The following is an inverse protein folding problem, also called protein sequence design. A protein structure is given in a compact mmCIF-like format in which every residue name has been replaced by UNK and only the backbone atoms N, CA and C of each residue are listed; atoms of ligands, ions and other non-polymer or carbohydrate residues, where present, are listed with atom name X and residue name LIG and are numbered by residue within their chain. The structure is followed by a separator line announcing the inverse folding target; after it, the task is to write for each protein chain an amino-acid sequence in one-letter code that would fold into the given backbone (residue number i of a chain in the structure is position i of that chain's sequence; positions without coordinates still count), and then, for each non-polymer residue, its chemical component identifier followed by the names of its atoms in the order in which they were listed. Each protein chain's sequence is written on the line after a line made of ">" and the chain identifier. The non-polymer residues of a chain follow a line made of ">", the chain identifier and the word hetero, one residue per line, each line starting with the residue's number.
data_IF_325575271202
#
_entry.id   IF_325575271202
#
_cell.length_a   1.000
_cell.length_b   1.000
_cell.length_c   1.000
_cell.angle_alpha   90.00
_cell.angle_beta   90.00
_cell.angle_gamma   90.00
#
_symmetry.space_group_name_H-M   'P 1'
#
loop_
_entity.id
_entity.type
_entity.pdbx_description
1 polymer ?
#
# COMPACT_ATOMS: atom_id res chain seq x y z
N UNK A 1 -19.35 -7.21 12.93
CA UNK A 1 -18.99 -7.54 11.39
C UNK A 1 -17.86 -7.05 11.07
N UNK A 2 -17.22 -8.17 10.51
CA UNK A 2 -15.51 -8.07 10.51
C UNK A 2 -15.14 -7.23 9.49
N UNK A 3 -13.94 -6.42 9.44
CA UNK A 3 -13.61 -5.60 8.06
C UNK A 3 -13.67 -6.37 7.82
N UNK A 4 -13.23 -7.51 6.72
CA UNK A 4 -13.71 -8.33 5.67
C UNK A 4 -15.09 -9.25 5.14
N UNK A 5 -15.59 -8.73 6.08
CA UNK A 5 -17.01 -9.19 5.77
C UNK A 5 -17.81 -8.01 5.19
N UNK A 6 -17.56 -6.78 5.83
CA UNK A 6 -17.40 -5.23 4.95
C UNK A 6 -17.31 -5.13 3.64
N UNK A 7 -15.64 -5.61 3.47
CA UNK A 7 -14.86 -5.46 2.08
C UNK A 7 -16.13 -6.72 0.96
N UNK A 8 -16.71 -7.52 2.05
CA UNK A 8 -17.40 -8.43 0.67
C UNK A 8 -18.46 -8.03 0.53
N UNK A 9 -19.17 -7.63 1.49
CA UNK A 9 -20.63 -6.66 1.30
C UNK A 9 -20.55 -5.28 0.31
N UNK A 10 -19.40 -4.61 0.62
CA UNK A 10 -19.39 -3.29 -0.33
C UNK A 10 -18.60 -3.47 -1.96
N UNK A 11 -18.06 -4.82 -2.18
CA UNK A 11 -18.31 -5.07 -3.37
C UNK A 11 -18.49 -6.53 -3.69
N UNK A 12 -20.35 -6.58 -3.17
CA UNK A 12 -21.30 -7.40 -3.71
C UNK A 12 -20.40 -9.06 -3.84
N UNK A 13 -19.07 -9.35 -3.31
CA UNK A 13 -18.53 -10.64 -3.08
C UNK A 13 -19.24 -11.82 -2.52
N UNK A 14 -19.36 -13.09 -3.30
CA UNK A 14 -20.25 -14.06 -2.70
C UNK A 14 -19.33 -14.63 -1.69
N UNK A 15 -20.06 -14.68 -0.35
CA UNK A 15 -18.92 -15.59 0.42
C UNK A 15 -18.43 -17.17 0.22
N UNK A 16 -19.00 -17.79 -1.12
CA UNK A 16 -18.65 -18.78 -1.38
C UNK A 16 -17.48 -19.04 -2.17
N UNK A 17 -17.08 -17.75 -3.11
CA UNK A 17 -15.81 -17.48 -3.72
C UNK A 17 -14.57 -17.39 -2.92
N UNK A 18 -14.58 -17.57 -1.40
CA UNK A 18 -13.23 -17.12 -0.31
C UNK A 18 -12.97 -18.25 -0.81
N UNK A 19 -13.08 -19.84 -1.63
CA UNK A 19 -12.28 -20.69 -1.59
C UNK A 19 -12.34 -21.25 -3.54
N UNK A 20 -13.09 -20.66 -4.03
CA UNK A 20 -12.86 -21.25 -5.36
C UNK A 20 -12.42 -20.58 -6.89
N UNK A 21 -10.90 -21.23 -7.03
CA UNK A 21 -10.31 -20.21 -8.74
C UNK A 21 -11.91 -20.59 -9.66
N UNK A 22 -12.70 -21.44 -9.56
CA UNK A 22 -13.32 -22.13 -10.46
C UNK A 22 -14.54 -21.41 -11.00
N UNK A 23 -15.25 -20.96 -10.31
CA UNK A 23 -16.83 -19.87 -10.46
C UNK A 23 -16.55 -18.81 -10.61
N UNK A 24 -16.33 -18.64 -12.23
CA UNK A 24 -17.06 -17.50 -13.07
C UNK A 24 -16.74 -15.74 -12.17
N UNK A 25 -15.90 -15.97 -11.25
CA UNK A 25 -16.08 -14.31 -10.44
C UNK A 25 -15.15 -14.30 -9.77
N UNK A 26 -14.32 -13.15 -10.05
CA UNK A 26 -13.03 -12.40 -9.38
C UNK A 26 -11.86 -13.37 -9.58
N UNK A 27 -11.01 -13.29 -10.18
CA UNK A 27 -9.74 -14.33 -9.99
C UNK A 27 -8.79 -14.45 -8.52
N UNK A 28 -8.60 -14.74 -8.09
CA UNK A 28 -8.06 -14.81 -6.64
C UNK A 28 -7.13 -13.92 -6.17
N UNK A 29 -5.82 -13.62 -7.42
CA UNK A 29 -5.36 -12.44 -7.63
C UNK A 29 -6.19 -10.91 -7.52
N UNK A 30 -7.10 -10.78 -8.51
CA UNK A 30 -8.08 -9.37 -8.19
C UNK A 30 -8.29 -9.53 -7.10
N UNK A 31 -9.07 -10.29 -6.27
CA UNK A 31 -9.50 -10.35 -4.56
C UNK A 31 -8.85 -9.77 -4.04
N UNK A 32 -7.84 -10.28 -4.12
CA UNK A 32 -6.39 -10.02 -3.89
C UNK A 32 -6.02 -8.54 -3.04
N UNK A 33 -5.72 -8.06 -4.55
CA UNK A 33 -5.35 -6.86 -5.04
C UNK A 33 -6.65 -5.63 -4.34
N UNK A 34 -7.76 -5.51 -4.62
CA UNK A 34 -9.16 -5.61 -3.92
C UNK A 34 -9.40 -5.20 -2.49
N UNK A 35 -8.70 -6.57 -1.87
CA UNK A 35 -8.98 -6.42 -0.61
C UNK A 35 -7.22 -5.02 0.13
N UNK A 36 -6.71 -5.71 -0.34
CA UNK A 36 -5.45 -5.06 -0.11
C UNK A 36 -5.87 -3.40 -0.04
N UNK A 37 -6.29 -2.68 -1.52
CA UNK A 37 -6.73 -1.57 -1.86
C UNK A 37 -7.65 -0.83 -0.36
N UNK A 38 -8.37 -1.77 -0.31
CA UNK A 38 -9.94 -1.76 1.12
C UNK A 38 -9.04 -1.44 2.31
N UNK A 39 -8.30 -2.59 2.35
CA UNK A 39 -7.55 -2.52 3.76
C UNK A 39 -6.34 -0.97 3.90
N UNK A 40 -5.95 -0.67 2.89
CA UNK A 40 -4.91 0.41 2.52
C UNK A 40 -6.04 1.72 2.32
N UNK A 41 -7.12 1.99 2.06
CA UNK A 41 -8.11 3.04 2.59
C UNK A 41 -8.56 2.86 3.61
N UNK A 42 -8.10 1.72 4.98
CA UNK A 42 -9.02 1.81 5.94
C UNK A 42 -8.06 1.89 6.91
N UNK A 43 -7.02 0.94 6.97
CA UNK A 43 -5.41 1.15 7.73
C UNK A 43 -4.82 2.62 7.84
N UNK A 44 -5.12 3.04 6.48
CA UNK A 44 -4.96 5.32 6.78
C UNK A 44 -5.98 5.67 6.45
N UNK A 45 -6.55 6.23 7.35
CA UNK A 45 -6.19 7.53 7.38
C UNK A 45 -6.04 8.62 8.72
N UNK A 46 -4.81 8.43 9.41
CA UNK A 46 -4.50 9.39 9.75
C UNK A 46 -4.11 10.44 8.84
N UNK A 47 -5.10 11.34 8.67
CA UNK A 47 -5.63 12.31 7.86
C UNK A 47 -5.51 11.91 6.05
N UNK A 48 -6.27 11.98 5.42
CA UNK A 48 -6.45 11.66 3.77
C UNK A 48 -5.80 13.25 3.79
N UNK A 49 -5.88 13.94 4.14
CA UNK A 49 -5.12 15.52 4.14
C UNK A 49 -3.57 15.27 4.20
N UNK A 50 -3.47 13.89 4.12
CA UNK A 50 -1.52 14.05 5.06
C UNK A 50 -1.16 13.67 3.62
N UNK A 51 -1.82 13.24 2.76
CA UNK A 51 -0.92 12.15 1.85
C UNK A 51 -0.53 13.39 0.95
N UNK A 52 0.71 13.42 0.52
CA UNK A 52 0.83 14.30 -0.73
C UNK A 52 1.13 13.75 -1.89
N UNK A 53 1.11 14.03 -3.35
CA UNK A 53 1.91 13.73 -4.04
C UNK A 53 3.68 13.49 -4.58
N UNK A 54 3.51 12.19 -5.19
CA UNK A 54 4.97 11.72 -4.89
C UNK A 54 5.83 12.61 -4.90
N UNK A 55 5.42 13.64 -6.49
CA UNK A 55 6.67 14.69 -6.95
C UNK A 55 7.02 15.38 -5.58
N UNK A 56 6.39 15.22 -4.23
CA UNK A 56 7.08 16.54 -3.70
C UNK A 56 7.58 15.58 -2.53
N UNK A 57 7.69 14.69 -2.40
CA UNK A 57 8.64 14.05 -1.52
C UNK A 57 9.85 14.09 -1.49
N UNK A 58 10.00 14.65 0.42
CA UNK A 58 11.53 14.68 0.85
C UNK A 58 12.07 14.03 0.19
N UNK A 59 13.80 14.20 -0.43
CA UNK A 59 14.74 13.52 -0.17
C UNK A 59 15.72 13.21 1.19
N UNK A 60 15.89 11.98 1.30
CA UNK A 60 16.68 11.68 2.45
C UNK A 60 15.47 11.02 3.76
N UNK A 61 14.72 11.04 4.32
CA UNK A 61 13.98 11.63 5.11
C UNK A 61 13.05 9.73 4.85
N UNK A 62 12.68 8.57 5.58
CA UNK A 62 12.13 7.75 5.87
C UNK A 62 10.59 8.26 5.94
N UNK A 63 9.72 7.88 4.50
CA UNK A 63 8.37 8.65 4.28
C UNK A 63 7.62 6.85 4.31
N UNK A 64 6.15 6.71 4.62
CA UNK A 64 5.63 6.01 4.00
C UNK A 64 4.89 6.19 2.58
N UNK A 65 5.04 4.93 1.61
CA UNK A 65 4.70 5.15 0.15
C UNK A 65 3.03 4.43 -0.60
N UNK A 66 2.59 4.76 -0.77
CA UNK A 66 1.33 4.03 -1.29
C UNK A 66 2.18 3.60 -2.47
N UNK A 67 1.73 2.09 -2.90
CA UNK A 67 2.02 1.67 -4.13
C UNK A 67 1.43 0.40 -4.96
N UNK A 68 0.65 1.26 -5.69
CA UNK A 68 -0.84 0.79 -6.05
C UNK A 68 -0.36 -0.46 -7.38
N UNK A 69 0.99 -0.48 -7.59
CA UNK A 69 1.54 -1.71 -8.31
C UNK A 69 1.32 -2.85 -7.85
N UNK A 70 1.97 -2.82 -6.52
CA UNK A 70 1.35 -3.93 -5.63
C UNK A 70 0.64 -3.99 -4.60
N UNK A 71 -0.40 -2.81 -4.57
CA UNK A 71 -1.23 -3.01 -4.22
C UNK A 71 -0.60 -2.88 -2.26
N UNK A 72 0.47 -2.33 -1.79
CA UNK A 72 0.88 -2.22 -0.42
C UNK A 72 1.16 -1.38 -0.11
N UNK A 73 1.47 -0.81 1.03
CA UNK A 73 2.21 0.49 1.69
C UNK A 73 3.61 -0.19 2.18
N UNK A 74 4.60 0.69 1.48
CA UNK A 74 5.99 0.29 1.96
C UNK A 74 6.61 1.74 2.90
N UNK A 75 7.76 1.36 3.99
CA UNK A 75 8.30 2.41 4.43
C UNK A 75 9.73 2.32 3.90
N UNK A 76 10.27 3.61 3.94
CA UNK A 76 12.17 3.92 3.99
C UNK A 76 11.85 5.02 2.95
N UNK A 77 13.66 5.54 3.36
CA UNK A 77 13.89 6.71 3.04
C UNK A 77 13.87 6.84 1.46
N UNK A 78 13.47 8.07 1.10
CA UNK A 78 12.68 8.67 0.02
C UNK A 78 14.05 8.47 -0.68
N UNK A 79 13.96 7.78 -1.71
CA UNK A 79 15.40 7.62 -3.32
C UNK A 79 14.73 7.27 -4.74
N UNK A 80 13.23 7.70 -4.33
CA UNK A 80 12.85 7.45 -5.98
C UNK A 80 13.44 8.62 -7.17
N UNK A 81 12.93 8.14 -8.45
CA UNK A 81 13.76 8.87 -9.57
C UNK A 81 12.34 8.84 -10.63
N UNK A 82 12.02 9.64 -11.42
CA UNK A 82 11.55 9.31 -12.43
C UNK A 82 11.75 8.75 -13.33
N UNK A 83 11.71 7.93 -14.11
CA UNK A 83 11.85 6.74 -15.18
C UNK A 83 11.16 7.43 -16.58
N UNK A 84 11.94 7.70 -17.55
CA UNK A 84 11.84 8.52 -18.83
C UNK A 84 11.16 7.10 -19.73
N UNK A 85 12.04 5.79 -19.82
CA UNK A 85 11.45 4.85 -20.41
C UNK A 85 10.16 3.77 -19.75
N UNK A 86 9.91 4.16 -18.46
CA UNK A 86 8.73 3.59 -18.15
C UNK A 86 7.18 4.92 -18.03
N UNK A 87 7.79 5.83 -18.09
CA UNK A 87 6.89 7.00 -17.60
C UNK A 87 6.62 7.31 -16.62
N UNK A 88 7.10 6.81 -15.50
CA UNK A 88 6.59 6.66 -14.26
C UNK A 88 8.00 6.76 -12.88
N UNK A 89 6.99 7.09 -11.87
CA UNK A 89 8.06 6.86 -10.77
C UNK A 89 9.12 5.76 -10.52
N UNK A 90 9.78 5.24 -10.16
CA UNK A 90 10.42 4.14 -9.33
C UNK A 90 11.57 4.32 -8.36
N UNK A 91 11.42 3.45 -7.80
CA UNK A 91 12.76 3.50 -6.36
C UNK A 91 12.94 2.55 -5.97
N UNK A 92 14.27 2.82 -5.74
CA UNK A 92 15.37 1.92 -5.30
C UNK A 92 15.03 0.65 -4.37
N UNK A 93 15.52 -0.32 -4.02
CA UNK A 93 14.90 -1.14 -2.92
C UNK A 93 16.35 -1.23 -2.33
N UNK A 94 16.61 -1.74 -0.92
CA UNK A 94 15.28 -2.17 -0.04
C UNK A 94 14.50 -1.10 1.02
N UNK A 95 12.88 -1.31 0.83
CA UNK A 95 12.17 -1.28 1.78
C UNK A 95 11.44 -1.85 2.41
N UNK A 96 10.79 -1.63 3.54
CA UNK A 96 9.67 -2.40 4.31
C UNK A 96 8.90 -2.04 4.30
N UNK A 97 7.79 -3.17 4.58
CA UNK A 97 5.98 -3.10 4.71
C UNK A 97 6.12 -2.46 6.34
N UNK A 98 4.93 -1.74 6.49
CA UNK A 98 4.62 -1.48 7.87
C UNK A 98 4.59 -2.57 9.09
N UNK A 99 4.83 -3.95 8.83
CA UNK A 99 5.38 -4.54 9.82
C UNK A 99 6.73 -4.91 9.66
N UNK A 100 7.46 -4.42 8.92
CA UNK A 100 9.06 -4.78 9.67
C UNK A 100 9.60 -5.52 8.09
N UNK A 101 8.17 -6.16 7.42
CA UNK A 101 8.97 -7.37 6.43
C UNK A 101 9.84 -6.29 5.52
N UNK A 102 10.99 -7.31 4.77
CA UNK A 102 11.92 -6.44 3.32
C UNK A 102 10.91 -6.68 2.43
N UNK A 103 11.04 -5.83 1.27
CA UNK A 103 10.45 -6.25 0.44
C UNK A 103 11.80 -5.73 -0.61
N UNK A 104 11.53 -7.42 -1.42
CA UNK A 104 12.78 -7.48 -2.13
C UNK A 104 12.51 -7.62 -3.31
N UNK A 105 12.61 -6.81 -4.34
CA UNK A 105 12.39 -6.83 -5.85
C UNK A 105 13.08 -5.57 -6.60
N UNK A 106 13.61 -5.81 -7.69
CA UNK A 106 14.50 -4.90 -8.34
C UNK A 106 14.38 -3.46 -7.82
N UNK A 107 12.93 -3.24 -8.54
CA UNK A 107 12.58 -1.83 -8.04
C UNK A 107 10.81 -1.83 -7.71
N UNK A 108 10.54 -0.55 -7.12
CA UNK A 108 9.17 -0.28 -6.84
C UNK A 108 9.11 0.20 -7.42
N UNK A 109 7.97 0.36 -8.86
CA UNK A 109 7.08 1.12 -9.51
C UNK A 109 5.73 1.57 -9.23
N UNK A 110 5.66 2.80 -9.77
CA UNK A 110 4.81 3.12 -9.55
C UNK A 110 3.78 4.06 -7.90
N UNK A 111 4.96 4.40 -7.42
CA UNK A 111 4.30 5.03 -5.97
C UNK A 111 3.89 6.36 -6.71
N UNK A 112 2.81 6.52 -6.04
CA UNK A 112 1.94 7.84 -6.59
C UNK A 112 1.83 8.95 -5.60
N UNK A 113 1.82 8.34 -4.00
CA UNK A 113 1.51 9.20 -2.94
C UNK A 113 2.42 9.34 -1.59
N UNK A 114 2.80 9.67 -0.77
CA UNK A 114 3.60 9.79 0.32
C UNK A 114 2.95 10.44 1.32
N UNK A 115 3.18 9.66 3.09
CA UNK A 115 3.33 10.66 3.60
C UNK A 115 4.76 10.75 5.14
N UNK A 116 4.55 11.35 5.59
CA UNK A 116 5.59 11.04 6.69
C UNK A 116 4.91 10.25 7.85
N UNK A 117 6.31 9.05 8.06
CA UNK A 117 5.70 8.14 9.10
C UNK A 117 5.31 8.63 9.96
N UNK A 118 4.47 7.64 10.93
CA UNK A 118 3.87 8.16 12.12
C UNK A 118 5.01 8.14 13.09
N UNK A 119 5.01 8.95 13.98
CA UNK A 119 6.40 9.18 15.22
C UNK A 119 5.96 8.00 15.69
N UNK A 120 6.82 7.49 16.19
CA UNK A 120 7.01 6.01 17.08
C UNK A 120 6.04 6.32 18.25
N UNK A 121 5.58 5.02 18.29
CA UNK A 121 3.88 5.16 19.61
C UNK A 121 5.22 5.56 21.09
N UNK A 122 4.85 6.46 21.21
CA UNK A 122 4.76 7.25 22.54
C UNK A 122 5.32 6.39 23.39
N UNK A 123 6.65 4.86 24.03
CA UNK A 123 6.31 4.82 25.32
C UNK A 123 6.32 5.42 26.48
N UNK A 124 5.28 5.83 26.88
CA UNK A 124 4.83 6.34 28.02
C UNK A 124 4.94 4.81 28.65
N UNK A 125 5.90 4.55 29.60
CA UNK A 125 5.90 3.90 30.58
C UNK A 125 5.10 4.56 31.82
N UNK A 126 3.58 4.61 31.84
CA UNK A 126 2.97 4.90 33.45
C UNK A 126 3.72 3.97 34.40
#
# INVERSE_FOLDING_TARGET
>A
MTEREEFEVHFGIPIEQRRSPSAGGYAQREFQMMWAGWQASRRTTPDREAWQPVETAPKGPSIQLWVPALGIFVDGPWRGRWSYVANQWVLDTPFCEPDGRGVSVSEIHNPTHWMPLPPAPNGEKG
#
